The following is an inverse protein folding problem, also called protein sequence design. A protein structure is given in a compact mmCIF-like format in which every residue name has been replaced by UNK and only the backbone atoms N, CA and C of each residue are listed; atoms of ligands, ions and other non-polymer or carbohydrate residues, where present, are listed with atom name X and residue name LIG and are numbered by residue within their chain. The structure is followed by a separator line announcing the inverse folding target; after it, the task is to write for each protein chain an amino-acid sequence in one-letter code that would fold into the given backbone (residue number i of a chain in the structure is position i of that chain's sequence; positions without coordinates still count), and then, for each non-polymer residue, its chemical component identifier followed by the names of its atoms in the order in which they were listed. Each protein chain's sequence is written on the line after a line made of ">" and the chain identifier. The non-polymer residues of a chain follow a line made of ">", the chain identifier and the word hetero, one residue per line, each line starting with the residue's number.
data_IF_309080697441
#
_entry.id   IF_309080697441
#
_cell.length_a   1.000
_cell.length_b   1.000
_cell.length_c   1.000
_cell.angle_alpha   90.00
_cell.angle_beta   90.00
_cell.angle_gamma   90.00
#
_symmetry.space_group_name_H-M   'P 1'
#
loop_
_entity.id
_entity.type
_entity.pdbx_description
1 polymer ?
#
# COMPACT_ATOMS: atom_id res chain seq x y z
N UNK A 1 -29.05 -26.05 -8.88
CA UNK A 1 -26.87 -26.13 -8.30
C UNK A 1 -26.83 -25.03 -8.44
N UNK A 2 -26.71 -24.46 -7.00
CA UNK A 2 -26.15 -22.87 -7.02
C UNK A 2 -24.19 -23.17 -7.10
N UNK A 3 -23.68 -22.65 -8.69
CA UNK A 3 -22.44 -22.50 -8.39
C UNK A 3 -21.93 -21.91 -7.14
N UNK A 4 -21.20 -22.70 -6.05
CA UNK A 4 -20.48 -22.07 -5.34
C UNK A 4 -18.89 -21.82 -5.83
N UNK A 5 -18.95 -20.95 -5.36
CA UNK A 5 -17.68 -20.17 -6.09
C UNK A 5 -17.35 -19.85 -5.12
N UNK A 6 -15.50 -19.95 -4.99
CA UNK A 6 -15.44 -20.08 -4.13
C UNK A 6 -15.03 -18.85 -3.13
N UNK A 7 -14.37 -19.45 -1.13
CA UNK A 7 -14.94 -18.46 -0.88
C UNK A 7 -14.05 -17.63 -0.21
N UNK A 8 -12.94 -17.70 -0.90
CA UNK A 8 -11.24 -16.86 -1.17
C UNK A 8 -10.53 -18.05 -1.73
N UNK A 9 -9.36 -16.86 -2.22
CA UNK A 9 -8.02 -17.19 -3.52
C UNK A 9 -7.33 -16.20 -3.12
N UNK A 10 -6.16 -16.44 -2.67
CA UNK A 10 -4.54 -15.96 -2.31
C UNK A 10 -3.82 -15.96 -3.93
N UNK A 11 -3.66 -14.81 -4.60
CA UNK A 11 -2.98 -14.67 -5.70
C UNK A 11 -2.05 -13.50 -5.86
N UNK A 12 -0.91 -13.85 -6.04
CA UNK A 12 0.57 -12.73 -5.82
C UNK A 12 0.40 -12.25 -4.31
N UNK A 13 0.08 -10.98 -4.40
CA UNK A 13 0.04 -9.85 -3.28
C UNK A 13 -1.39 -10.09 -3.17
N UNK A 14 -2.46 -10.55 -3.19
CA UNK A 14 -3.45 -9.95 -3.36
C UNK A 14 -4.61 -11.44 -2.41
N UNK A 15 -5.40 -11.06 -1.76
CA UNK A 15 -6.55 -12.10 -1.05
C UNK A 15 -7.53 -11.06 -1.39
N UNK A 16 -8.36 -12.42 -2.06
CA UNK A 16 -9.70 -11.80 -2.69
C UNK A 16 -10.78 -12.96 -1.67
N UNK A 17 -11.73 -12.15 -1.72
CA UNK A 17 -12.74 -12.87 -0.17
C UNK A 17 -13.62 -12.48 -0.92
N UNK A 18 -14.69 -14.04 -1.78
CA UNK A 18 -16.23 -13.55 -2.27
C UNK A 18 -17.49 -13.35 -0.92
N UNK A 19 -18.21 -12.48 -0.41
CA UNK A 19 -19.08 -12.50 0.11
C UNK A 19 -20.52 -12.22 -0.64
N UNK A 20 -21.15 -13.01 -0.98
CA UNK A 20 -22.66 -12.88 -1.40
C UNK A 20 -22.69 -12.42 -2.41
N UNK A 21 -21.07 -12.81 -3.24
CA UNK A 21 -21.30 -12.21 -4.94
C UNK A 21 -20.66 -10.79 -5.18
N UNK A 22 -20.12 -10.30 -3.83
CA UNK A 22 -19.54 -9.32 -3.67
C UNK A 22 -17.66 -9.92 -3.28
N UNK A 23 -17.10 -8.85 -4.50
CA UNK A 23 -15.32 -9.52 -4.32
C UNK A 23 -14.91 -8.34 -3.30
N UNK A 24 -14.29 -8.61 -2.21
CA UNK A 24 -13.65 -7.98 -1.33
C UNK A 24 -11.91 -7.86 -1.41
N UNK A 25 -11.12 -7.15 -1.73
CA UNK A 25 -10.00 -7.38 -1.77
C UNK A 25 -8.88 -6.96 -0.88
N UNK A 26 -7.84 -7.54 -0.39
CA UNK A 26 -6.85 -7.09 0.92
C UNK A 26 -5.56 -7.98 0.34
N UNK A 27 -4.03 -7.17 1.41
CA UNK A 27 -2.95 -7.23 0.80
C UNK A 27 -2.74 -8.30 1.36
N UNK A 28 -2.18 -9.77 0.82
CA UNK A 28 -2.15 -11.08 0.97
C UNK A 28 -0.86 -11.00 2.00
N UNK A 29 -0.49 -11.16 2.77
CA UNK A 29 0.00 -11.59 4.25
C UNK A 29 0.37 -12.89 4.45
N UNK A 30 1.21 -13.31 4.30
CA UNK A 30 2.22 -15.40 4.16
C UNK A 30 1.95 -15.17 5.84
N UNK A 31 1.24 -16.38 6.19
CA UNK A 31 0.71 -16.22 7.89
C UNK A 31 2.14 -16.86 8.55
N UNK A 32 3.09 -17.29 7.64
CA UNK A 32 4.64 -17.65 8.09
C UNK A 32 5.42 -16.41 8.42
N UNK A 33 5.51 -15.45 7.49
CA UNK A 33 6.33 -14.33 7.04
C UNK A 33 6.50 -13.25 8.34
N UNK A 34 7.99 -13.31 9.08
CA UNK A 34 7.94 -11.84 10.10
C UNK A 34 7.82 -10.99 9.03
N UNK A 35 7.30 -9.45 9.52
CA UNK A 35 7.67 -8.13 8.85
C UNK A 35 8.78 -7.36 8.91
N UNK A 36 9.49 -8.08 7.71
CA UNK A 36 10.65 -7.44 7.40
C UNK A 36 11.32 -6.48 6.60
N UNK A 37 11.40 -5.29 6.92
CA UNK A 37 12.43 -4.56 5.90
C UNK A 37 13.08 -4.31 6.32
N UNK A 38 13.88 -3.00 5.42
CA UNK A 38 15.49 -2.56 5.80
C UNK A 38 15.56 -1.95 7.40
N UNK A 39 16.04 -2.30 8.52
CA UNK A 39 16.06 -1.95 9.60
C UNK A 39 16.83 -0.35 9.55
N UNK A 40 15.98 0.35 10.23
CA UNK A 40 16.48 2.03 10.14
C UNK A 40 17.74 2.00 10.52
N UNK A 41 18.58 1.45 10.95
CA UNK A 41 20.02 1.71 11.67
C UNK A 41 20.80 1.29 10.49
N UNK A 42 20.33 0.67 9.16
CA UNK A 42 21.00 0.02 8.12
C UNK A 42 21.83 1.39 7.59
N UNK A 43 23.22 0.93 6.78
CA UNK A 43 23.91 2.07 5.86
C UNK A 43 23.08 2.21 4.66
N UNK A 44 21.74 2.92 4.19
CA UNK A 44 21.25 2.86 3.20
C UNK A 44 20.48 4.18 3.01
N UNK A 45 20.87 4.90 1.80
CA UNK A 45 19.98 6.11 1.62
C UNK A 45 18.90 6.42 2.11
N UNK A 46 18.83 7.75 2.35
CA UNK A 46 17.60 8.09 3.33
C UNK A 46 15.86 8.13 1.77
N UNK A 47 16.22 7.96 1.21
CA UNK A 47 15.18 7.67 -0.20
C UNK A 47 14.47 6.45 -0.12
N UNK A 48 15.51 5.12 0.72
CA UNK A 48 15.30 4.14 0.49
C UNK A 48 14.53 3.17 1.58
N UNK A 49 14.81 4.63 3.12
CA UNK A 49 13.52 4.20 3.62
C UNK A 49 12.31 4.84 3.74
N UNK A 50 12.52 6.05 2.74
CA UNK A 50 10.99 7.18 2.35
C UNK A 50 10.33 5.77 1.78
N UNK A 51 11.20 5.67 0.86
CA UNK A 51 10.09 4.56 -0.65
C UNK A 51 9.56 3.30 -0.19
N UNK A 52 10.23 2.93 0.91
CA UNK A 52 9.28 1.79 1.87
C UNK A 52 8.35 2.01 2.36
N UNK A 53 8.21 3.38 2.93
CA UNK A 53 6.72 3.54 3.55
C UNK A 53 5.65 3.96 2.75
N UNK A 54 6.29 5.10 1.29
CA UNK A 54 5.30 5.06 0.19
C UNK A 54 5.18 3.80 -0.41
N UNK A 55 5.88 3.04 -0.80
CA UNK A 55 5.33 1.85 -1.47
C UNK A 55 4.59 0.58 -0.79
N UNK A 56 4.73 0.62 0.17
CA UNK A 56 3.86 -0.32 1.50
C UNK A 56 2.33 0.64 1.61
N UNK A 57 2.59 1.97 1.64
CA UNK A 57 0.92 2.62 1.75
C UNK A 57 0.40 3.10 0.13
N UNK A 58 1.23 2.80 -0.58
CA UNK A 58 0.36 2.53 -2.18
C UNK A 58 -0.03 1.03 -2.59
N UNK A 59 0.80 0.29 -2.03
CA UNK A 59 0.14 -1.30 -2.17
C UNK A 59 -0.89 -1.35 -1.10
N UNK A 60 -1.43 -1.12 -0.36
CA UNK A 60 -2.04 -0.56 0.77
C UNK A 60 -3.63 -0.35 -0.05
N UNK A 61 -3.42 1.17 -0.48
CA UNK A 61 -4.60 2.02 -1.77
C UNK A 61 -4.70 0.89 -2.46
N UNK A 62 -4.06 0.53 -3.54
CA UNK A 62 -4.31 -0.40 -4.47
C UNK A 62 -5.00 -1.96 -4.35
N UNK A 63 -4.80 -2.42 -3.69
CA UNK A 63 -5.58 -3.94 -2.68
C UNK A 63 -6.30 -4.01 -1.66
N UNK A 64 -6.57 -3.08 -0.81
CA UNK A 64 -7.49 -2.83 0.01
C UNK A 64 -8.96 -2.44 -0.69
N UNK A 65 -10.40 -2.96 -0.86
CA UNK A 65 -11.30 -2.66 -1.20
C UNK A 65 -12.36 -1.81 -0.50
N UNK A 66 -12.32 -1.72 0.27
CA UNK A 66 -12.84 -0.88 1.49
C UNK A 66 -11.73 0.16 2.44
N UNK A 67 -11.90 1.07 3.06
CA UNK A 67 -11.49 1.82 4.23
C UNK A 67 -11.21 0.87 5.60
N UNK A 68 -11.80 -0.23 6.04
CA UNK A 68 -11.70 -0.99 7.13
C UNK A 68 -10.78 -1.76 7.09
N UNK A 69 -10.54 -2.31 5.79
CA UNK A 69 -9.43 -3.63 5.07
C UNK A 69 -8.01 -2.48 4.88
N UNK A 70 -8.55 -1.30 4.30
CA UNK A 70 -7.00 -0.19 3.91
C UNK A 70 -6.60 0.11 5.52
N UNK A 71 -7.54 0.65 6.57
CA UNK A 71 -7.27 0.99 8.05
C UNK A 71 -6.37 0.00 8.61
N UNK A 72 -6.65 -1.34 8.74
CA UNK A 72 -5.98 -2.55 8.98
C UNK A 72 -4.55 -2.34 8.49
N UNK A 73 -4.78 -2.55 6.87
CA UNK A 73 -3.55 -2.73 6.31
C UNK A 73 -2.34 -1.35 6.53
N UNK A 74 -2.93 -0.51 7.15
CA UNK A 74 -2.21 0.94 7.30
C UNK A 74 -1.32 0.52 9.02
N UNK A 75 -2.37 -0.09 9.70
CA UNK A 75 -2.27 0.03 11.18
C UNK A 75 -0.56 -1.25 10.95
N UNK A 76 -0.82 -2.58 10.64
CA UNK A 76 -0.06 -3.77 9.84
C UNK A 76 1.50 -2.74 9.42
N UNK A 77 1.50 -1.67 8.50
CA UNK A 77 2.07 -1.15 8.20
C UNK A 77 3.19 -0.45 9.09
N UNK A 78 2.16 0.34 9.95
CA UNK A 78 2.93 1.08 11.20
C UNK A 78 3.70 0.73 12.06
N UNK A 79 2.87 -1.16 12.33
CA UNK A 79 3.76 -2.20 13.65
C UNK A 79 5.11 -2.53 13.00
N UNK A 80 5.03 -3.25 11.32
CA UNK A 80 5.89 -3.13 10.87
C UNK A 80 7.32 -2.59 11.11
N UNK A 81 7.30 -1.22 10.56
CA UNK A 81 8.16 0.07 10.74
C UNK A 81 8.35 0.47 11.42
N UNK A 82 7.98 -0.01 13.13
CA UNK A 82 8.31 0.14 14.03
C UNK A 82 8.88 -0.97 14.44
N UNK A 83 8.84 -2.09 14.36
CA UNK A 83 9.14 -3.64 14.60
C UNK A 83 10.81 -3.32 14.08
N UNK A 84 11.47 -2.51 12.60
CA UNK A 84 12.30 -2.65 12.23
C UNK A 84 12.91 -0.93 12.61
N UNK A 85 12.73 -0.52 13.62
CA UNK A 85 13.19 0.42 14.41
C UNK A 85 13.11 2.02 13.80
N UNK A 86 12.28 2.28 12.52
CA UNK A 86 12.24 3.31 12.43
C UNK A 86 11.26 4.43 13.39
N UNK A 87 11.92 5.28 13.84
CA UNK A 87 11.14 6.52 14.34
C UNK A 87 9.98 6.88 14.45
N UNK A 88 9.24 6.90 15.31
CA UNK A 88 7.89 7.41 14.98
C UNK A 88 7.66 8.68 14.13
N UNK A 89 8.19 9.55 14.82
CA UNK A 89 7.86 10.87 14.50
C UNK A 89 8.43 10.87 12.99
N UNK A 90 9.60 10.16 11.93
CA UNK A 90 9.65 9.97 10.91
C UNK A 90 8.44 9.16 10.06
N UNK A 91 7.63 8.20 11.06
CA UNK A 91 6.94 7.35 10.15
C UNK A 91 5.76 8.49 10.22
N UNK A 92 5.18 9.22 10.79
CA UNK A 92 3.90 10.72 11.05
C UNK A 92 4.55 10.71 9.96
N UNK A 93 5.62 11.72 9.93
CA UNK A 93 5.93 12.61 8.98
C UNK A 93 5.64 11.96 7.62
N UNK A 94 6.21 10.76 7.36
CA UNK A 94 6.00 10.51 5.73
C UNK A 94 4.33 9.73 5.39
N UNK A 95 3.21 9.56 6.48
CA UNK A 95 2.28 9.14 6.66
C UNK A 95 1.27 10.54 6.19
N UNK A 96 2.08 11.51 6.88
CA UNK A 96 1.22 12.66 6.84
C UNK A 96 1.48 13.62 5.36
N UNK A 97 2.44 13.09 4.89
CA UNK A 97 3.09 13.53 3.45
C UNK A 97 2.20 12.70 2.20
N UNK A 98 2.12 11.46 2.68
CA UNK A 98 1.29 10.51 1.78
C UNK A 98 -0.01 10.91 1.71
N UNK A 99 -1.38 11.18 2.47
CA UNK A 99 -2.23 11.26 2.96
C UNK A 99 -2.72 12.95 2.41
N UNK A 100 -1.44 13.91 2.94
CA UNK A 100 -1.61 14.84 1.95
C UNK A 100 -2.83 15.92 2.65
N UNK A 101 -3.52 16.63 1.71
CA UNK A 101 -4.91 17.53 2.47
C UNK A 101 -5.95 16.39 2.67
N UNK A 102 -6.27 15.18 2.38
CA UNK A 102 -7.25 14.69 2.44
C UNK A 102 -7.32 13.72 4.26
N UNK A 103 -6.60 14.56 4.92
CA UNK A 103 -6.30 14.27 6.59
C UNK A 103 -7.23 15.20 7.51
N UNK A 104 -7.58 14.80 8.57
CA UNK A 104 -8.38 15.50 9.16
C UNK A 104 -6.97 15.96 10.34
N UNK A 105 -6.58 17.64 10.34
CA UNK A 105 -5.50 18.26 10.85
C UNK A 105 -5.08 18.24 12.26
N UNK A 106 -6.58 17.75 13.01
CA UNK A 106 -6.70 17.91 14.55
C UNK A 106 -6.07 16.88 15.32
N UNK A 107 -5.54 15.16 14.32
CA UNK A 107 -5.80 14.27 15.38
C UNK A 107 -4.14 13.85 14.91
N UNK A 108 -3.30 13.64 16.43
CA UNK A 108 -1.68 13.14 16.64
C UNK A 108 -1.28 12.14 15.39
N UNK A 109 -2.41 11.09 14.85
CA UNK A 109 -2.16 9.98 13.78
C UNK A 109 -3.02 10.58 12.62
N UNK A 110 -2.27 10.63 11.74
CA UNK A 110 -3.55 10.21 10.47
C UNK A 110 -3.91 9.54 10.25
N UNK A 111 -5.16 9.55 10.15
CA UNK A 111 -6.19 8.64 9.35
C UNK A 111 -7.57 9.00 8.82
N UNK A 112 -7.96 8.48 7.92
CA UNK A 112 -8.97 8.92 6.88
C UNK A 112 -10.15 8.12 7.55
N UNK A 113 -11.07 9.16 7.74
CA UNK A 113 -12.19 9.29 8.84
C UNK A 113 -13.66 8.36 7.95
N UNK A 114 -14.12 9.08 6.27
CA UNK A 114 -14.50 8.46 5.92
C UNK A 114 -13.93 7.70 4.52
N UNK A 115 -15.25 6.60 4.51
CA UNK A 115 -15.02 5.99 2.78
C UNK A 115 -15.05 7.13 2.01
N UNK A 116 -15.82 8.11 1.44
CA UNK A 116 -16.02 8.76 0.53
C UNK A 116 -14.33 9.75 0.37
N UNK A 117 -13.54 9.78 1.14
CA UNK A 117 -12.42 10.12 1.12
C UNK A 117 -11.35 9.19 1.35
N UNK A 118 -11.46 8.09 1.39
CA UNK A 118 -10.59 7.06 0.93
C UNK A 118 -10.65 6.74 -0.62
N UNK A 119 -11.81 6.68 -0.60
CA UNK A 119 -12.45 6.85 -2.74
C UNK A 119 -11.94 7.96 -3.45
N UNK A 120 -12.07 9.16 -3.28
CA UNK A 120 -11.28 9.97 -3.57
C UNK A 120 -9.84 10.48 -3.59
N UNK A 121 -9.26 9.49 -2.37
CA UNK A 121 -7.77 9.26 -2.41
C UNK A 121 -7.03 8.52 -3.45
N UNK A 122 -8.24 7.45 -3.11
CA UNK A 122 -7.45 6.12 -4.14
C UNK A 122 -8.02 6.18 -5.42
N UNK A 123 -8.68 7.10 -6.16
CA UNK A 123 -8.91 7.03 -7.53
C UNK A 123 -7.66 8.74 -8.04
N UNK A 124 -7.31 9.22 -6.85
CA UNK A 124 -6.09 10.44 -7.29
C UNK A 124 -5.15 9.59 -6.84
N UNK A 125 -4.36 8.41 -6.95
CA UNK A 125 -3.26 7.52 -6.55
C UNK A 125 -3.00 7.09 -7.26
N UNK A 126 -4.34 6.20 -8.22
CA UNK A 126 -4.28 5.21 -9.01
C UNK A 126 -3.91 5.62 -10.08
N UNK A 127 -4.47 6.49 -10.96
CA UNK A 127 -3.57 6.58 -11.86
C UNK A 127 -2.59 7.16 -12.13
N UNK A 128 -2.11 7.95 -11.47
CA UNK A 128 -0.47 8.48 -11.12
C UNK A 128 0.38 7.02 -11.15
N UNK A 129 0.02 6.04 -10.62
CA UNK A 129 0.86 4.42 -10.43
C UNK A 129 0.88 4.23 -11.63
N UNK A 130 -0.56 4.03 -12.60
CA UNK A 130 -0.26 3.34 -13.97
C UNK A 130 0.61 3.95 -14.69
N UNK A 131 0.37 5.81 -15.17
CA UNK A 131 1.36 6.40 -16.01
C UNK A 131 2.85 5.99 -15.67
N UNK A 132 3.13 6.24 -14.31
CA UNK A 132 4.74 6.06 -13.96
C UNK A 132 5.20 4.25 -14.42
N UNK A 133 4.50 3.36 -14.08
CA UNK A 133 4.15 2.26 -14.90
C UNK A 133 4.73 1.83 -16.34
N UNK A 134 3.40 2.53 -16.97
CA UNK A 134 3.59 2.97 -18.38
C UNK A 134 5.07 3.63 -18.87
N UNK A 135 5.47 5.23 -18.32
CA UNK A 135 7.04 5.54 -18.54
C UNK A 135 7.77 4.56 -18.23
N UNK A 136 8.18 3.95 -17.33
CA UNK A 136 9.16 3.05 -17.13
C UNK A 136 8.89 1.76 -17.88
N UNK A 137 8.18 1.53 -18.39
CA UNK A 137 8.09 0.05 -19.50
C UNK A 137 8.66 0.65 -20.72
N UNK A 138 8.33 2.06 -21.31
CA UNK A 138 8.64 2.78 -22.32
C UNK A 138 10.23 2.56 -22.10
N UNK A 139 10.54 3.09 -21.84
CA UNK A 139 12.05 3.68 -21.73
C UNK A 139 12.83 1.88 -21.49
N UNK A 140 12.65 1.34 -20.73
CA UNK A 140 12.97 -0.04 -20.73
C UNK A 140 13.25 -0.59 -22.16
N UNK A 141 11.76 -0.65 -23.04
CA UNK A 141 11.92 -1.36 -24.53
C UNK A 141 12.53 -0.14 -25.55
N UNK A 142 12.59 1.33 -24.93
CA UNK A 142 13.57 2.22 -25.79
C UNK A 142 15.38 1.53 -25.75
N UNK A 143 15.71 1.34 -24.54
CA UNK A 143 16.98 0.85 -23.80
C UNK A 143 17.58 -0.33 -24.72
N UNK A 144 16.35 -1.54 -24.68
CA UNK A 144 15.85 -3.01 -25.28
C UNK A 144 16.80 -2.97 -26.93
N UNK A 145 15.91 -1.83 -27.79
CA UNK A 145 16.16 -1.73 -28.67
C UNK A 145 18.03 -0.91 -29.22
N UNK A 146 18.26 -0.44 -28.43
CA UNK A 146 19.34 0.10 -29.15
C UNK A 146 20.68 -0.75 -28.23
N UNK A 147 20.68 -1.74 -27.70
CA UNK A 147 21.39 -2.87 -27.28
C UNK A 147 21.53 -4.05 -28.46
N UNK A 148 21.11 -3.94 -29.63
CA UNK A 148 21.04 -5.20 -30.85
C UNK A 148 21.51 -4.00 -31.79
#
# INVERSE_FOLDING_TARGET
>A
MEANIGSSVSFLDLFINNKNGILFTSVYHKPAAEPCVIPFISDHPRHVFSNIIQASLLRAVRYSSTLDIFEKERRAIRLMLLYNGYPSRYIDKHFRKFFGRSMSKSSIIPFIANENQFLVMRNTLLPKLAVKERETQHRIAVVSIDTD
#
